data_IF_206177785958
#
_entry.id   IF_206177785958
#
_cell.length_a   1.000
_cell.length_b   1.000
_cell.length_c   1.000
_cell.angle_alpha   90.00
_cell.angle_beta   90.00
_cell.angle_gamma   90.00
#
_symmetry.space_group_name_H-M   'P 1'
#
loop_
_entity.id
_entity.type
_entity.pdbx_description
1 polymer ?
#
# COMPACT_ATOMS: atom_id res chain seq x y z
N UNK A 1 -36.36 -2.40 -12.27
CA UNK A 1 -35.72 -3.02 -10.94
C UNK A 1 -36.55 -3.53 -10.14
N UNK A 2 -36.59 -4.91 -9.48
CA UNK A 2 -37.11 -4.77 -7.85
C UNK A 2 -36.48 -4.19 -6.82
N UNK A 3 -37.47 -3.09 -6.13
CA UNK A 3 -36.79 -2.17 -4.63
C UNK A 3 -36.18 -3.26 -3.97
N UNK A 4 -36.61 -4.58 -3.47
CA UNK A 4 -35.59 -5.37 -2.73
C UNK A 4 -34.19 -5.76 -3.47
N UNK A 5 -34.09 -6.15 -4.53
CA UNK A 5 -32.68 -6.31 -5.34
C UNK A 5 -31.34 -5.00 -5.34
N UNK A 6 -31.95 -3.99 -5.12
CA UNK A 6 -31.91 -2.50 -5.28
C UNK A 6 -31.69 -2.25 -3.52
N UNK A 7 -32.14 -2.98 -2.64
CA UNK A 7 -31.74 -2.73 -1.68
C UNK A 7 -30.72 -3.83 -1.09
N UNK A 8 -30.67 -4.91 -1.41
CA UNK A 8 -30.09 -6.29 -1.37
C UNK A 8 -28.74 -6.17 -1.95
N UNK A 9 -28.44 -5.32 -3.14
CA UNK A 9 -26.96 -4.67 -3.24
C UNK A 9 -26.29 -4.22 -2.74
N UNK A 10 -27.22 -2.42 -2.08
CA UNK A 10 -26.97 -1.50 -1.51
C UNK A 10 -26.50 -2.12 -0.22
N UNK A 11 -26.71 -2.75 0.59
CA UNK A 11 -25.99 -3.45 1.80
C UNK A 11 -24.87 -4.08 1.67
N UNK A 12 -25.07 -4.83 0.46
CA UNK A 12 -23.54 -5.70 0.08
C UNK A 12 -22.44 -4.82 -0.43
N UNK A 13 -22.89 -3.41 -0.90
CA UNK A 13 -21.67 -2.51 -1.25
C UNK A 13 -21.35 -1.88 0.11
N UNK A 14 -21.91 -1.58 1.21
CA UNK A 14 -21.63 -1.42 2.55
C UNK A 14 -21.28 -2.14 3.40
N UNK A 15 -21.33 -3.24 3.73
CA UNK A 15 -20.29 -4.50 4.04
C UNK A 15 -18.97 -4.40 3.41
N UNK A 16 -18.78 -4.49 2.01
CA UNK A 16 -17.74 -4.18 1.38
C UNK A 16 -16.90 -2.92 1.83
N UNK A 17 -17.20 -1.72 1.89
CA UNK A 17 -16.76 -0.84 2.10
C UNK A 17 -16.29 -0.81 3.72
N UNK A 18 -17.28 -1.27 4.76
CA UNK A 18 -16.57 -1.48 6.02
C UNK A 18 -15.94 -2.38 6.30
N UNK A 19 -15.63 -3.40 5.48
CA UNK A 19 -14.71 -4.66 5.50
C UNK A 19 -13.62 -3.75 5.34
N UNK A 20 -13.39 -3.17 3.73
CA UNK A 20 -12.07 -2.12 3.27
C UNK A 20 -11.71 -1.45 4.09
N UNK A 21 -12.52 -0.39 5.16
CA UNK A 21 -12.40 0.41 6.19
C UNK A 21 -11.61 -0.51 7.06
N UNK A 22 -12.25 -1.52 7.57
CA UNK A 22 -11.54 -1.66 9.12
C UNK A 22 -10.28 -2.91 8.62
N UNK A 23 -10.37 -3.25 7.73
CA UNK A 23 -8.51 -3.74 6.91
C UNK A 23 -7.59 -2.87 6.79
N UNK A 24 -7.89 -1.56 6.31
CA UNK A 24 -7.55 -0.34 6.30
C UNK A 24 -6.57 -0.27 7.65
N UNK A 25 -7.87 -0.05 8.75
CA UNK A 25 -7.56 0.72 10.27
C UNK A 25 -6.45 -0.54 10.73
N UNK A 26 -6.84 -1.82 10.65
CA UNK A 26 -6.03 -2.70 11.24
C UNK A 26 -4.68 -2.87 10.62
N UNK A 27 -4.52 -2.33 9.55
CA UNK A 27 -3.05 -2.73 9.04
C UNK A 27 -2.15 -2.13 9.72
N UNK A 28 -0.88 -2.93 10.69
CA UNK A 28 -0.13 -2.12 10.97
C UNK A 28 0.93 -1.31 10.39
N UNK A 29 1.03 -0.93 9.10
CA UNK A 29 1.87 0.12 8.32
C UNK A 29 0.80 1.36 8.15
N UNK A 30 -0.69 0.92 8.20
CA UNK A 30 -1.30 1.85 8.06
C UNK A 30 -0.93 3.40 9.03
N UNK A 31 -0.87 4.85 7.85
CA UNK A 31 -0.60 5.71 8.22
C UNK A 31 0.51 6.51 9.38
N UNK A 32 1.80 5.00 9.08
CA UNK A 32 3.36 5.16 9.18
C UNK A 32 3.94 6.09 8.04
N UNK A 33 5.15 6.89 8.58
CA UNK A 33 5.63 7.63 7.85
C UNK A 33 7.47 7.68 8.34
N UNK A 34 7.75 7.72 6.85
CA UNK A 34 8.96 7.93 6.83
C UNK A 34 9.71 8.87 7.83
N UNK A 35 10.42 8.20 8.96
CA UNK A 35 11.65 8.77 9.70
C UNK A 35 12.59 9.54 8.71
N UNK A 36 12.46 10.44 9.52
CA UNK A 36 13.69 11.92 8.97
C UNK A 36 15.49 11.13 8.62
N UNK A 37 15.62 10.04 8.87
CA UNK A 37 16.63 9.13 8.45
C UNK A 37 16.48 8.80 6.85
N UNK A 38 15.14 8.23 7.74
CA UNK A 38 14.92 7.61 5.75
C UNK A 38 14.60 8.79 4.52
N UNK A 39 13.77 9.76 5.01
CA UNK A 39 13.68 10.48 4.19
C UNK A 39 14.82 11.52 3.56
N UNK A 40 15.77 11.51 4.42
CA UNK A 40 17.18 12.17 4.37
C UNK A 40 17.61 11.16 3.10
N UNK A 41 18.08 9.84 3.49
CA UNK A 41 18.65 8.75 2.80
C UNK A 41 17.38 8.59 1.37
N UNK A 42 16.63 8.73 1.09
CA UNK A 42 15.68 8.78 -0.37
C UNK A 42 16.51 10.09 -1.07
N UNK A 43 16.41 10.84 -0.71
CA UNK A 43 16.49 12.40 -1.11
C UNK A 43 18.04 12.17 -1.81
N UNK A 44 18.93 11.58 -1.20
CA UNK A 44 20.75 11.16 -1.78
C UNK A 44 20.35 10.02 -2.80
N UNK A 45 19.69 8.95 -2.83
CA UNK A 45 19.18 7.80 -3.63
C UNK A 45 18.97 8.48 -4.98
N UNK A 46 18.03 9.53 -5.06
CA UNK A 46 17.61 9.97 -6.44
C UNK A 46 18.64 10.86 -7.16
N UNK A 47 19.87 10.90 -6.55
CA UNK A 47 21.02 11.78 -7.54
C UNK A 47 22.10 10.78 -7.92
N UNK A 48 22.20 9.22 -7.91
CA UNK A 48 22.59 8.51 -8.65
C UNK A 48 21.60 7.36 -9.57
N UNK A 49 21.84 7.80 -10.85
CA UNK A 49 21.40 7.06 -11.74
C UNK A 49 21.54 5.69 -11.94
N UNK A 50 22.71 4.81 -11.37
CA UNK A 50 23.60 3.54 -11.83
C UNK A 50 22.34 3.03 -11.25
N UNK A 51 21.67 2.33 -11.73
CA UNK A 51 21.19 0.66 -11.88
C UNK A 51 21.67 -0.20 -12.14
N UNK A 52 21.95 -0.99 -11.39
CA UNK A 52 22.59 -2.75 -11.43
C UNK A 52 21.90 -3.69 -11.46
N UNK A 53 22.28 -4.38 -11.97
CA UNK A 53 21.33 -5.55 -12.45
C UNK A 53 21.29 -6.45 -11.53
N UNK A 54 19.58 -7.01 -11.31
CA UNK A 54 19.28 -7.74 -10.71
C UNK A 54 20.13 -8.77 -10.25
N UNK A 55 21.01 -9.87 -10.98
CA UNK A 55 21.62 -10.30 -10.94
C UNK A 55 22.88 -9.99 -10.09
N UNK A 56 23.35 -9.01 -10.30
CA UNK A 56 24.55 -8.24 -9.65
C UNK A 56 24.45 -7.69 -8.22
N UNK A 57 22.99 -7.59 -7.59
CA UNK A 57 22.84 -7.46 -6.62
C UNK A 57 22.37 -8.81 -5.81
N UNK A 58 21.89 -9.76 -6.36
CA UNK A 58 21.66 -11.12 -5.86
C UNK A 58 23.24 -11.69 -5.61
N UNK A 59 24.09 -11.57 -5.97
CA UNK A 59 25.56 -12.34 -5.85
C UNK A 59 25.76 -11.14 -4.96
N UNK A 60 25.73 -9.85 -4.56
CA UNK A 60 26.17 -8.99 -3.48
C UNK A 60 25.57 -9.20 -2.31
N UNK A 61 24.23 -9.23 -1.91
CA UNK A 61 23.70 -9.43 -0.84
C UNK A 61 22.88 -10.78 -0.19
N UNK A 62 23.21 -11.65 -1.18
CA UNK A 62 22.01 -13.04 -0.96
C UNK A 62 23.12 -14.05 -1.16
#
# INVERSE_FOLDING_TARGET
MNTLTARKMNNQIKALVSSAIFDVFNDPDFGLKLSAKAKKRLSLSSKNNKTISFSQIKKKYL
#
